data_IF_885319440391
#
_entry.id   IF_885319440391
#
_cell.length_a   1.000
_cell.length_b   1.000
_cell.length_c   1.000
_cell.angle_alpha   90.00
_cell.angle_beta   90.00
_cell.angle_gamma   90.00
#
_symmetry.space_group_name_H-M   'P 1'
#
loop_
_entity.id
_entity.type
_entity.pdbx_description
1 polymer ?
#
# COMPACT_ATOMS: atom_id res chain seq x y z
N UNK A 1 6.95 -4.11 -52.61
CA UNK A 1 5.46 -3.41 -51.38
C UNK A 1 5.88 -4.81 -50.20
N UNK A 2 6.18 -4.07 -49.39
CA UNK A 2 6.81 -5.56 -48.24
C UNK A 2 5.15 -4.74 -47.43
N UNK A 3 4.83 -6.05 -47.03
CA UNK A 3 3.22 -6.21 -46.12
C UNK A 3 3.67 -6.05 -44.93
N UNK A 4 3.18 -5.10 -44.43
CA UNK A 4 3.29 -4.04 -42.82
C UNK A 4 2.60 -5.42 -42.29
N UNK A 5 3.88 -5.92 -41.12
CA UNK A 5 3.21 -6.74 -40.50
C UNK A 5 2.47 -5.96 -39.15
N UNK A 6 0.92 -6.08 -39.13
CA UNK A 6 0.34 -6.19 -37.70
C UNK A 6 0.65 -6.19 -36.94
N UNK A 7 1.78 -5.97 -36.20
CA UNK A 7 2.12 -6.13 -34.71
C UNK A 7 0.43 -5.73 -34.15
N UNK A 8 0.07 -6.98 -33.35
CA UNK A 8 -0.45 -7.40 -32.45
C UNK A 8 -0.51 -6.68 -31.50
N UNK A 9 -0.94 -5.49 -31.08
CA UNK A 9 -0.40 -4.89 -29.48
C UNK A 9 -1.14 -5.90 -28.71
N UNK A 10 -0.22 -6.92 -28.08
CA UNK A 10 -0.72 -7.56 -26.91
C UNK A 10 -0.85 -6.46 -25.96
N UNK A 11 -2.05 -5.90 -25.19
CA UNK A 11 -1.90 -5.24 -24.31
C UNK A 11 -1.69 -6.02 -22.74
N UNK A 12 -0.33 -5.01 -22.65
CA UNK A 12 -0.15 -6.20 -21.30
C UNK A 12 -0.49 -5.87 -20.10
N UNK A 13 -1.13 -6.87 -19.44
CA UNK A 13 -2.09 -7.18 -18.64
C UNK A 13 -1.76 -5.84 -17.32
N UNK A 14 -2.10 -4.89 -17.37
CA UNK A 14 -1.62 -3.85 -16.26
C UNK A 14 -1.88 -4.38 -14.83
N UNK A 15 -1.06 -4.49 -13.88
CA UNK A 15 -0.94 -4.62 -12.63
C UNK A 15 -1.55 -3.82 -11.71
N UNK A 16 -1.98 -4.48 -10.76
CA UNK A 16 -2.31 -3.84 -9.61
C UNK A 16 -1.95 -2.81 -8.99
N UNK A 17 -1.04 -2.59 -9.18
CA UNK A 17 -0.52 -1.28 -8.69
C UNK A 17 -0.29 -0.16 -9.31
N UNK A 18 -0.33 -0.46 -10.90
CA UNK A 18 -0.32 0.33 -12.24
C UNK A 18 -2.12 0.49 -12.30
N UNK A 19 -3.22 -0.57 -12.16
CA UNK A 19 -4.25 0.19 -11.67
C UNK A 19 -4.78 1.04 -10.58
N UNK A 20 -4.36 0.67 -9.58
CA UNK A 20 -4.45 1.47 -8.53
C UNK A 20 -4.22 2.78 -8.58
N UNK A 21 -2.71 3.10 -9.42
CA UNK A 21 -2.79 4.69 -9.35
C UNK A 21 -3.08 5.18 -10.42
N UNK A 22 -3.71 4.58 -11.45
CA UNK A 22 -4.86 5.27 -12.48
C UNK A 22 -6.27 5.11 -11.38
N UNK A 23 -6.77 4.99 -10.99
CA UNK A 23 -8.16 5.11 -9.92
C UNK A 23 -7.95 5.86 -9.74
N UNK A 24 -6.87 6.31 -8.71
CA UNK A 24 -6.23 6.86 -7.68
C UNK A 24 -6.38 8.83 -8.55
N UNK A 25 -6.53 8.75 -10.11
CA UNK A 25 -6.12 10.17 -10.93
C UNK A 25 -7.60 10.17 -11.41
N UNK A 26 -8.19 9.20 -12.02
CA UNK A 26 -9.52 8.49 -13.00
C UNK A 26 -10.96 8.57 -12.25
N UNK A 27 -10.74 8.00 -11.21
CA UNK A 27 -12.06 7.14 -10.64
C UNK A 27 -12.96 8.62 -10.63
N UNK A 28 -14.02 8.99 -10.87
CA UNK A 28 -14.90 9.96 -10.17
C UNK A 28 -15.27 9.77 -8.84
N UNK A 29 -15.24 8.94 -7.95
CA UNK A 29 -15.80 7.87 -7.07
C UNK A 29 -14.61 8.21 -5.95
N UNK A 30 -13.37 8.32 -6.25
CA UNK A 30 -12.12 8.40 -5.47
C UNK A 30 -12.17 9.06 -4.34
N UNK A 31 -12.64 10.03 -4.33
CA UNK A 31 -12.60 11.44 -3.76
C UNK A 31 -13.80 11.38 -2.69
N UNK A 32 -14.83 10.30 -2.87
CA UNK A 32 -15.74 10.39 -2.26
C UNK A 32 -15.79 9.52 -0.99
N UNK A 33 -14.30 8.64 -1.09
CA UNK A 33 -14.03 7.35 0.08
C UNK A 33 -13.63 8.18 1.87
N UNK A 34 -13.97 8.31 2.48
CA UNK A 34 -14.02 8.88 3.69
C UNK A 34 -14.53 8.05 4.58
N UNK A 35 -13.54 7.67 5.81
CA UNK A 35 -13.92 7.13 7.13
C UNK A 35 -12.82 7.29 8.77
N UNK A 36 -13.81 7.90 9.09
CA UNK A 36 -12.57 8.10 10.61
C UNK A 36 -11.77 9.40 10.12
N UNK A 37 -11.40 10.05 9.53
CA UNK A 37 -11.03 11.03 8.75
C UNK A 37 -9.48 10.51 8.16
N UNK A 38 -9.99 8.66 7.87
CA UNK A 38 -8.99 8.22 6.93
C UNK A 38 -10.13 8.81 5.04
N UNK A 39 -8.85 8.91 4.28
CA UNK A 39 -9.31 8.96 3.13
C UNK A 39 -8.65 8.25 2.01
N UNK A 40 -8.64 7.92 0.79
CA UNK A 40 -7.81 7.02 -0.49
C UNK A 40 -6.62 8.13 -0.82
N UNK A 41 -5.93 7.85 -0.89
CA UNK A 41 -4.53 8.76 -1.53
C UNK A 41 -5.19 9.27 -2.66
N UNK A 42 -4.20 10.62 -2.90
CA UNK A 42 -4.21 11.68 -3.99
C UNK A 42 -5.40 12.83 -4.51
N UNK A 43 -5.97 12.20 -3.00
CA UNK A 43 -7.32 13.50 -2.52
C UNK A 43 -7.46 15.32 -2.64
N UNK A 44 -6.02 15.37 -2.30
CA UNK A 44 -5.81 16.85 -1.84
C UNK A 44 -5.57 17.52 -2.65
N UNK A 45 -4.80 18.90 -2.43
CA UNK A 45 -3.75 19.93 -3.50
C UNK A 45 -2.20 19.25 -3.77
N UNK A 46 -1.87 19.90 -4.52
CA UNK A 46 -0.32 19.84 -4.88
C UNK A 46 0.00 21.28 -4.91
N UNK A 47 1.66 20.91 -4.12
CA UNK A 47 2.24 22.45 -4.08
C UNK A 47 2.88 22.90 -5.35
N UNK A 48 3.18 24.12 -5.68
CA UNK A 48 3.08 24.95 -6.80
C UNK A 48 4.37 24.36 -7.13
N UNK A 49 5.35 23.41 -6.48
CA UNK A 49 6.63 23.15 -6.48
C UNK A 49 6.49 21.31 -6.91
N UNK A 50 5.79 20.64 -6.97
CA UNK A 50 5.48 19.43 -7.00
C UNK A 50 5.19 19.19 -8.43
N UNK A 51 6.42 17.87 -8.42
CA UNK A 51 7.09 18.00 -9.93
C UNK A 51 7.49 18.44 -10.86
N UNK A 52 8.22 19.73 -10.42
CA UNK A 52 8.99 20.58 -11.05
C UNK A 52 10.25 19.82 -11.00
N UNK A 53 10.79 20.65 -12.06
CA UNK A 53 12.72 19.98 -12.41
C UNK A 53 13.41 20.69 -11.10
N UNK A 54 14.35 20.16 -10.41
CA UNK A 54 15.35 20.31 -9.44
C UNK A 54 17.11 20.27 -9.69
N UNK A 55 17.57 20.54 -9.82
CA UNK A 55 18.92 20.57 -9.60
C UNK A 55 19.68 20.45 -7.92
N UNK A 56 20.08 18.95 -7.60
CA UNK A 56 21.47 18.88 -6.80
C UNK A 56 22.89 19.26 -7.36
N UNK A 57 23.81 19.51 -6.36
CA UNK A 57 24.67 19.48 -7.13
C UNK A 57 25.90 20.23 -6.47
N UNK A 58 27.10 20.04 -6.31
CA UNK A 58 28.22 20.48 -5.82
C UNK A 58 28.94 21.31 -6.89
N UNK A 59 29.67 22.59 -6.80
CA UNK A 59 30.48 23.34 -7.21
C UNK A 59 32.18 22.82 -6.72
N UNK A 60 32.28 22.20 -5.52
CA UNK A 60 33.73 21.71 -5.10
C UNK A 60 34.09 20.75 -5.74
N UNK A 61 35.30 20.87 -7.37
CA UNK A 61 35.52 19.81 -8.53
C UNK A 61 37.01 19.57 -7.79
N UNK A 62 37.41 20.24 -6.49
CA UNK A 62 38.76 19.85 -6.36
C UNK A 62 38.43 18.53 -5.74
N UNK A 63 37.17 17.97 -5.13
CA UNK A 63 37.19 16.61 -4.15
C UNK A 63 36.04 15.88 -5.27
N UNK A 64 35.96 15.88 -6.60
CA UNK A 64 35.11 15.44 -7.37
C UNK A 64 36.15 14.74 -8.64
N UNK A 65 35.52 13.29 -8.56
CA UNK A 65 36.14 12.60 -9.76
C UNK A 65 36.57 13.18 -10.90
N UNK A 66 37.63 13.15 -11.25
CA UNK A 66 37.69 14.00 -12.89
C UNK A 66 37.87 15.59 -12.83
N UNK A 67 37.76 16.63 -11.12
CA UNK A 67 37.69 17.79 -11.71
C UNK A 67 36.55 18.15 -12.09
N UNK A 68 35.46 17.91 -11.96
CA UNK A 68 34.33 17.97 -12.94
C UNK A 68 33.18 18.54 -11.81
N UNK A 69 32.24 19.42 -12.41
CA UNK A 69 31.20 19.43 -11.27
C UNK A 69 30.15 18.09 -10.65
N UNK A 70 29.35 18.02 -9.81
CA UNK A 70 28.47 17.28 -9.89
C UNK A 70 26.95 18.15 -9.88
N UNK A 71 26.17 17.37 -10.80
CA UNK A 71 24.53 17.94 -11.20
C UNK A 71 23.78 16.71 -11.59
N UNK A 72 22.70 16.30 -10.28
CA UNK A 72 21.66 15.55 -10.22
C UNK A 72 20.21 16.30 -10.23
N UNK A 73 19.72 15.87 -11.35
CA UNK A 73 18.20 16.38 -12.09
C UNK A 73 17.41 15.66 -11.19
N UNK A 74 16.32 15.72 -10.79
CA UNK A 74 15.17 15.15 -10.72
C UNK A 74 13.54 16.01 -10.08
N UNK A 75 12.94 14.84 -10.31
CA UNK A 75 11.58 16.07 -9.89
C UNK A 75 11.30 16.38 -8.56
N UNK A 76 10.73 17.51 -8.00
CA UNK A 76 10.32 17.41 -6.37
C UNK A 76 9.51 16.88 -6.23
N UNK A 77 9.28 15.99 -5.13
CA UNK A 77 8.17 15.97 -4.59
C UNK A 77 7.79 16.13 -2.86
N UNK A 78 6.89 16.64 -3.20
CA UNK A 78 6.09 16.68 -1.83
C UNK A 78 6.05 15.59 -0.58
N UNK A 79 5.84 14.45 -1.42
CA UNK A 79 6.12 13.10 -0.62
C UNK A 79 4.53 13.27 0.31
N UNK A 80 3.45 13.56 0.24
CA UNK A 80 2.05 13.37 1.05
C UNK A 80 1.45 12.89 0.67
N UNK A 81 0.43 12.12 1.08
CA UNK A 81 -0.60 11.29 0.84
C UNK A 81 -1.52 11.70 -0.02
N UNK A 82 -1.95 13.03 0.38
CA UNK A 82 -3.18 13.71 -0.47
C UNK A 82 -2.64 14.52 -1.29
N UNK A 83 -1.30 14.28 -2.07
CA UNK A 83 -1.22 15.23 -3.10
C UNK A 83 -1.29 14.28 -4.31
N UNK A 84 -2.21 14.82 -5.41
CA UNK A 84 -2.08 14.00 -6.55
C UNK A 84 -1.42 13.95 -7.29
N UNK A 85 -0.17 14.45 -7.60
CA UNK A 85 1.00 14.44 -8.16
C UNK A 85 2.08 13.76 -7.70
N UNK A 86 2.16 13.26 -6.23
CA UNK A 86 3.66 13.20 -5.48
C UNK A 86 3.10 11.85 -4.36
N UNK A 87 1.83 11.35 -4.35
CA UNK A 87 1.61 10.16 -3.11
C UNK A 87 1.81 9.16 -3.75
N UNK A 88 2.44 9.07 -5.20
CA UNK A 88 3.42 7.63 -5.22
C UNK A 88 4.80 7.44 -4.79
N UNK A 89 5.47 8.69 -4.47
CA UNK A 89 6.58 8.70 -3.65
C UNK A 89 6.12 9.20 -2.25
N UNK A 90 4.95 9.16 -2.29
CA UNK A 90 4.69 9.11 -0.61
C UNK A 90 4.55 7.57 -0.34
N UNK A 91 4.18 6.56 -1.33
CA UNK A 91 3.76 5.32 -0.96
C UNK A 91 5.01 4.49 -1.19
N UNK A 92 6.09 4.83 -2.26
CA UNK A 92 7.60 4.29 -2.13
C UNK A 92 7.72 4.66 -0.99
N UNK A 93 8.36 5.94 -0.66
CA UNK A 93 8.47 6.05 0.95
C UNK A 93 8.12 5.48 1.94
N UNK A 94 6.72 4.91 2.34
CA UNK A 94 6.61 4.60 3.48
C UNK A 94 6.80 2.47 3.08
N UNK A 95 6.49 2.00 1.73
CA UNK A 95 7.36 1.04 1.44
C UNK A 95 8.79 0.48 2.10
N UNK A 96 9.44 1.69 1.31
CA UNK A 96 11.10 1.59 1.92
C UNK A 96 11.02 1.29 3.23
N UNK A 97 10.11 2.47 3.91
CA UNK A 97 10.53 2.18 5.73
C UNK A 97 10.08 1.03 6.29
N UNK A 98 9.16 0.93 5.67
CA UNK A 98 8.43 -0.77 6.10
C UNK A 98 9.36 -1.73 5.78
N UNK A 99 9.87 -1.89 4.53
CA UNK A 99 11.12 -2.61 4.04
C UNK A 99 12.13 -2.66 4.98
N UNK A 100 12.85 -1.71 5.27
CA UNK A 100 14.26 -1.75 6.21
C UNK A 100 13.36 -2.04 7.44
N UNK A 101 12.34 -1.68 7.71
CA UNK A 101 12.02 -2.76 9.36
C UNK A 101 12.15 -3.67 9.56
N UNK A 102 11.19 -4.57 8.06
CA UNK A 102 11.17 -5.87 7.69
C UNK A 102 12.86 -6.85 7.87
N UNK A 103 13.72 -6.09 7.50
CA UNK A 103 14.99 -6.65 6.46
C UNK A 103 15.56 -6.77 7.78
N UNK A 104 15.94 -5.27 8.58
CA UNK A 104 16.20 -5.43 10.04
C UNK A 104 15.78 -6.56 10.93
N UNK A 105 14.67 -7.06 10.73
CA UNK A 105 13.81 -7.56 11.98
C UNK A 105 14.56 -9.20 11.54
N UNK A 106 14.69 -9.08 10.32
CA UNK A 106 15.29 -10.45 9.63
C UNK A 106 16.84 -11.06 9.63
N UNK A 107 17.74 -9.97 10.18
CA UNK A 107 18.88 -10.27 9.90
C UNK A 107 19.38 -11.62 10.86
N UNK A 108 18.76 -11.61 12.24
CA UNK A 108 18.67 -12.27 13.03
C UNK A 108 18.02 -13.29 13.45
N UNK A 109 17.02 -13.82 12.32
CA UNK A 109 16.14 -14.73 12.51
C UNK A 109 15.66 -15.20 11.14
N UNK A 110 15.16 -16.60 10.71
CA UNK A 110 15.10 -17.39 9.87
C UNK A 110 13.37 -17.41 9.53
N UNK A 111 12.64 -16.51 9.38
CA UNK A 111 11.10 -16.42 9.03
C UNK A 111 11.10 -15.93 7.54
N UNK A 112 9.47 -16.23 7.42
CA UNK A 112 9.10 -16.00 5.99
C UNK A 112 7.48 -15.19 6.32
N UNK A 113 7.50 -14.01 5.75
CA UNK A 113 6.66 -12.81 5.98
C UNK A 113 5.13 -13.24 5.19
N UNK A 114 3.87 -13.94 6.23
CA UNK A 114 2.96 -13.89 5.46
C UNK A 114 1.66 -13.09 5.50
N UNK A 115 1.50 -12.56 4.57
CA UNK A 115 0.15 -11.67 4.04
C UNK A 115 -1.29 -12.21 4.48
N UNK A 116 -1.46 -11.51 5.78
CA UNK A 116 -3.23 -12.13 6.53
C UNK A 116 -4.03 -10.56 6.26
N UNK A 117 -4.96 -11.19 5.94
CA UNK A 117 -6.32 -9.96 6.59
C UNK A 117 -6.85 -10.54 7.46
N UNK A 118 -7.45 -9.18 8.38
CA UNK A 118 -8.22 -9.78 9.43
C UNK A 118 -9.50 -8.56 8.90
N UNK A 119 -10.68 -8.76 9.05
CA UNK A 119 -12.07 -8.50 9.10
C UNK A 119 -12.95 -8.78 10.50
N UNK A 120 -13.18 -7.38 10.67
CA UNK A 120 -14.94 -7.43 11.49
C UNK A 120 -15.85 -7.30 11.15
N UNK A 121 -16.88 -7.93 11.51
CA UNK A 121 -18.26 -8.31 11.15
C UNK A 121 -18.55 -6.68 10.14
N UNK A 122 -18.76 -7.17 9.09
CA UNK A 122 -19.15 -5.52 8.40
C UNK A 122 -19.80 -4.69 8.90
N UNK A 123 -21.25 -5.69 9.45
CA UNK A 123 -22.68 -4.79 9.96
C UNK A 123 -22.16 -3.65 11.04
N UNK A 124 -20.84 -4.39 12.23
CA UNK A 124 -20.40 -3.15 13.07
C UNK A 124 -19.31 -2.95 12.48
N UNK A 125 -18.52 -2.65 11.90
CA UNK A 125 -17.37 -2.54 11.27
C UNK A 125 -17.41 -1.40 10.73
N UNK A 126 -18.62 -0.77 10.26
CA UNK A 126 -18.70 0.48 9.55
C UNK A 126 -19.35 1.36 10.93
N UNK A 127 -19.42 1.09 11.92
CA UNK A 127 -20.26 1.96 13.36
C UNK A 127 -19.31 2.35 13.77
N UNK A 128 -18.19 1.60 13.89
CA UNK A 128 -16.98 1.94 14.80
C UNK A 128 -15.93 2.76 14.46
N UNK A 129 -14.95 3.37 15.66
CA UNK A 129 -14.18 4.91 15.07
C UNK A 129 -12.82 3.30 14.70
N UNK A 130 -11.76 4.01 14.28
CA UNK A 130 -10.69 3.39 13.92
C UNK A 130 -10.41 2.89 15.03
N UNK A 131 -10.25 3.64 16.27
CA UNK A 131 -9.93 3.66 17.54
C UNK A 131 -10.22 2.25 18.42
N UNK A 132 -11.55 2.46 18.19
CA UNK A 132 -12.61 0.93 18.68
C UNK A 132 -12.22 -0.08 17.78
N UNK A 133 -11.69 -0.11 16.40
CA UNK A 133 -10.97 -1.10 15.69
C UNK A 133 -10.11 -1.72 16.13
N UNK A 134 -9.06 -0.95 16.69
CA UNK A 134 -7.58 -1.13 17.42
C UNK A 134 -7.94 -1.45 18.65
N UNK A 135 -8.83 -1.51 19.21
CA UNK A 135 -8.79 -2.32 20.93
C UNK A 135 -9.64 -3.98 20.49
N UNK A 136 -10.31 -3.83 19.49
CA UNK A 136 -10.38 -4.99 19.00
C UNK A 136 -9.63 -6.05 17.98
N UNK A 137 -8.74 -4.88 17.47
CA UNK A 137 -7.71 -5.76 16.91
C UNK A 137 -6.45 -7.17 17.74
N UNK A 138 -6.67 -6.11 18.80
CA UNK A 138 -5.57 -6.49 19.75
C UNK A 138 -6.15 -7.39 20.62
N UNK A 139 -7.88 -8.08 20.54
CA UNK A 139 -8.16 -9.08 21.10
C UNK A 139 -7.87 -9.97 19.73
N UNK A 140 -8.02 -9.95 18.68
CA UNK A 140 -8.03 -11.09 17.52
C UNK A 140 -6.60 -11.44 17.73
N UNK A 141 -5.88 -10.50 17.88
CA UNK A 141 -4.61 -11.15 17.98
C UNK A 141 -3.99 -12.13 18.86
N UNK A 142 -4.31 -11.94 20.03
CA UNK A 142 -4.53 -12.30 21.17
C UNK A 142 -4.42 -13.70 21.02
N UNK A 143 -6.53 -13.76 20.28
CA UNK A 143 -7.17 -15.02 19.91
C UNK A 143 -6.57 -16.11 18.83
N UNK A 144 -5.48 -15.05 17.71
CA UNK A 144 -4.93 -15.60 16.73
C UNK A 144 -3.66 -16.45 17.03
N UNK A 145 -2.99 -15.90 18.49
CA UNK A 145 -1.72 -16.20 18.97
C UNK A 145 -0.64 -15.29 17.98
N UNK A 146 -1.51 -14.12 17.39
CA UNK A 146 0.31 -13.50 16.54
C UNK A 146 0.48 -12.22 17.56
N UNK A 147 1.68 -13.17 17.77
CA UNK A 147 2.83 -12.47 18.82
C UNK A 147 2.92 -10.62 18.20
N UNK A 148 3.65 -11.01 17.30
CA UNK A 148 4.00 -9.92 16.03
C UNK A 148 3.61 -9.83 15.22
N UNK A 149 3.56 -8.48 14.46
CA UNK A 149 2.81 -8.31 12.74
C UNK A 149 3.37 -6.16 12.60
N UNK A 150 3.72 -6.60 11.30
CA UNK A 150 3.66 -5.30 10.61
C UNK A 150 1.69 -5.02 10.23
N UNK A 151 0.98 -3.94 10.50
CA UNK A 151 -0.17 -3.58 10.55
C UNK A 151 -0.74 -2.86 9.76
N UNK A 152 -1.49 -2.93 8.56
CA UNK A 152 -1.94 -1.42 7.59
C UNK A 152 -3.23 -1.69 8.31
N UNK A 153 -4.16 -0.57 8.54
CA UNK A 153 -5.53 -0.54 7.90
C UNK A 153 -5.71 0.02 6.88
N UNK A 154 -6.98 -0.54 6.83
CA UNK A 154 -7.67 -0.26 4.80
C UNK A 154 -8.83 0.29 5.50
N UNK A 155 -9.44 1.16 5.33
CA UNK A 155 -11.21 1.53 5.84
C UNK A 155 -11.75 0.94 4.32
N UNK A 156 -10.69 0.69 3.26
CA UNK A 156 -12.07 0.71 1.92
C UNK A 156 -11.87 -0.67 1.44
N UNK A 157 -12.96 -1.22 0.55
CA UNK A 157 -12.96 -2.13 -0.33
C UNK A 157 -13.56 -1.64 -1.66
N UNK A 158 -12.98 -1.99 -2.83
CA UNK A 158 -14.06 -2.15 -4.11
C UNK A 158 -15.21 -3.24 -4.13
N UNK A 159 -16.05 -2.71 -5.06
CA UNK A 159 -17.28 -3.13 -5.34
C UNK A 159 -16.77 -4.06 -6.76
N UNK A 160 -16.04 -3.47 -7.49
CA UNK A 160 -15.64 -3.08 -8.75
C UNK A 160 -14.50 -4.43 -8.97
N UNK A 161 -14.03 -5.17 -10.02
CA UNK A 161 -13.33 -5.75 -10.33
C UNK A 161 -11.66 -4.49 -10.94
N UNK A 162 -12.61 -3.79 -11.26
CA UNK A 162 -11.46 -2.39 -11.98
C UNK A 162 -11.05 -1.62 -10.47
N UNK A 163 -11.65 -1.62 -9.15
CA UNK A 163 -10.90 -1.26 -8.45
C UNK A 163 -11.36 0.29 -8.22
N UNK A 164 -12.36 0.86 -8.80
CA UNK A 164 -12.79 1.81 -9.10
C UNK A 164 -13.87 2.77 -8.46
N UNK A 165 -14.69 1.88 -7.41
CA UNK A 165 -15.75 2.01 -6.51
C UNK A 165 -15.40 1.75 -5.36
N UNK A 166 -15.15 2.77 -4.65
CA UNK A 166 -14.49 2.28 -2.98
C UNK A 166 -15.80 2.07 -2.10
N UNK A 167 -15.81 1.55 -1.25
CA UNK A 167 -16.80 1.15 -0.18
C UNK A 167 -16.45 1.35 1.16
N UNK A 168 -16.91 1.66 2.08
CA UNK A 168 -16.91 1.23 3.72
C UNK A 168 -16.74 0.21 4.35
N UNK A 169 -15.50 -0.76 3.72
CA UNK A 169 -15.48 -2.07 4.85
C UNK A 169 -14.03 -1.89 5.63
N UNK A 170 -13.89 -1.30 7.01
CA UNK A 170 -12.51 -1.77 7.41
C UNK A 170 -12.12 -3.31 7.95
N UNK A 171 -10.92 -3.21 7.25
CA UNK A 171 -10.28 -4.33 7.41
C UNK A 171 -8.38 -4.38 7.93
N UNK A 172 -7.95 -5.18 8.20
CA UNK A 172 -6.54 -5.23 8.80
C UNK A 172 -5.58 -5.55 7.38
N UNK A 173 -4.81 -5.35 6.80
CA UNK A 173 -3.80 -6.43 6.08
C UNK A 173 -2.47 -6.14 7.42
N UNK A 174 -2.21 -7.60 7.36
CA UNK A 174 -0.91 -7.82 8.25
C UNK A 174 -0.01 -8.60 7.72
N UNK A 175 0.81 -8.42 8.03
CA UNK A 175 3.04 -9.05 7.77
C UNK A 175 2.60 -9.87 8.95
N UNK A 176 2.45 -11.18 9.35
CA UNK A 176 2.85 -11.86 10.29
C UNK A 176 4.13 -12.83 10.01
N UNK A 177 4.57 -13.61 10.74
CA UNK A 177 5.00 -15.05 10.76
C UNK A 177 4.73 -16.10 11.06
N UNK A 178 4.93 -17.25 10.33
CA UNK A 178 3.97 -18.25 10.08
C UNK A 178 2.56 -17.94 9.03
N UNK A 179 1.76 -19.73 9.39
CA UNK A 179 0.79 -19.43 8.37
C UNK A 179 -0.20 -19.67 9.64
N UNK A 180 -1.65 -19.04 9.54
CA UNK A 180 -2.73 -19.19 10.49
C UNK A 180 -3.86 -20.78 10.02
N UNK A 181 -3.86 -21.17 11.02
CA UNK A 181 -4.78 -22.48 10.62
C UNK A 181 -6.02 -22.26 11.60
N UNK A 182 -5.60 -22.27 12.17
CA UNK A 182 -7.04 -22.31 13.64
C UNK A 182 -8.19 -21.25 13.08
N UNK A 183 -8.33 -20.92 11.58
CA UNK A 183 -9.38 -19.66 10.99
C UNK A 183 -10.75 -19.70 11.78
N UNK A 184 -11.39 -21.29 11.85
CA UNK A 184 -12.67 -21.58 12.08
C UNK A 184 -13.02 -21.45 13.54
N UNK A 185 -12.13 -21.80 14.55
CA UNK A 185 -12.20 -21.56 16.40
C UNK A 185 -12.09 -19.98 16.48
N UNK A 186 -10.99 -19.03 15.87
CA UNK A 186 -10.69 -18.25 15.52
C UNK A 186 -12.30 -17.02 15.25
N UNK A 187 -13.23 -17.85 14.44
CA UNK A 187 -13.99 -16.71 13.65
C UNK A 187 -15.15 -17.26 14.69
N UNK A 188 -15.10 -18.37 15.15
CA UNK A 188 -16.51 -18.76 16.24
C UNK A 188 -16.00 -18.03 17.89
N UNK A 189 -15.22 -17.88 18.14
CA UNK A 189 -14.74 -16.96 19.38
C UNK A 189 -14.77 -15.93 19.20
N UNK A 190 -14.35 -15.11 17.96
CA UNK A 190 -14.19 -13.36 17.60
C UNK A 190 -15.20 -12.56 16.81
N UNK A 191 -16.14 -13.64 15.77
CA UNK A 191 -16.65 -13.36 14.93
C UNK A 191 -16.26 -12.91 13.52
N UNK A 192 -15.00 -12.68 14.07
CA UNK A 192 -13.78 -12.07 13.31
C UNK A 192 -13.30 -12.77 12.11
N UNK A 193 -13.17 -12.21 10.95
CA UNK A 193 -12.88 -12.82 9.73
C UNK A 193 -10.96 -13.26 9.82
N UNK A 194 -10.30 -14.47 9.61
CA UNK A 194 -8.99 -14.15 8.99
C UNK A 194 -8.29 -15.27 7.77
N UNK A 195 -7.81 -13.88 7.04
CA UNK A 195 -7.53 -15.24 5.70
C UNK A 195 -6.00 -14.99 5.55
N UNK A 196 -5.48 -15.94 4.87
CA UNK A 196 -4.07 -15.94 4.56
C UNK A 196 -4.14 -15.61 3.03
N UNK A 197 -3.77 -14.51 2.74
CA UNK A 197 -3.94 -13.92 1.17
C UNK A 197 -3.20 -14.03 0.16
N UNK A 198 -1.31 -14.04 0.92
CA UNK A 198 -0.33 -14.93 -0.20
C UNK A 198 0.51 -14.85 0.14
N UNK A 199 2.02 -15.07 -0.25
CA UNK A 199 3.55 -15.50 0.43
C UNK A 199 4.16 -14.48 0.03
N UNK A 200 3.50 -13.22 -0.48
CA UNK A 200 4.27 -11.75 -1.17
C UNK A 200 5.44 -12.14 -2.21
N UNK A 201 5.27 -12.83 -2.98
CA UNK A 201 5.67 -13.34 -4.31
C UNK A 201 5.64 -12.56 -5.44
N UNK A 202 4.13 -12.39 -5.44
CA UNK A 202 3.29 -11.87 -6.84
C UNK A 202 3.02 -10.21 -6.39
N UNK A 203 2.57 -9.40 -7.05
CA UNK A 203 2.25 -8.36 -7.28
C UNK A 203 0.23 -8.70 -6.50
N UNK A 204 -0.43 -9.63 -7.10
CA UNK A 204 -1.69 -10.37 -6.13
C UNK A 204 -1.45 -10.68 -4.91
N UNK A 205 -0.97 -11.25 -4.42
CA UNK A 205 -0.29 -11.90 -3.13
C UNK A 205 0.16 -9.76 -2.32
N UNK A 206 0.40 -9.03 -3.13
CA UNK A 206 0.19 -7.85 -2.35
C UNK A 206 -0.71 -6.96 -2.03
N UNK A 207 -1.17 -6.99 -3.32
CA UNK A 207 -2.33 -5.76 -3.54
C UNK A 207 -4.24 -5.95 -3.78
N UNK A 208 -4.10 -7.21 -3.01
CA UNK A 208 -5.54 -7.71 -2.74
C UNK A 208 -6.16 -7.29 -2.49
#
# INVERSE_FOLDING_TARGET
>A
MYPAYSQTILEESQTSYQNYIQQAIESPHWKQAEFDGFTLPAQGLSKPYCKKWISYGCDNIKQHPNNQHYAEHTLKTCKVSSCPLCFESWIGRQGNRSTRRLSKFLEKRRFNFRHVVLSPPPDQAVNLTYVGLKKWLQTALKVANIKTAMIIFHPFRFQDKKKSMPYISPHFHLLVYGHVTNTIEFHNKTKWNIKNLGDLKTDKDIFT
#
